data_IF_556395181099
#
_entry.id   IF_556395181099
#
_cell.length_a   1.000
_cell.length_b   1.000
_cell.length_c   1.000
_cell.angle_alpha   90.00
_cell.angle_beta   90.00
_cell.angle_gamma   90.00
#
_symmetry.space_group_name_H-M   'P 1'
#
loop_
_entity.id
_entity.type
_entity.pdbx_description
1 polymer ?
#
# COMPACT_ATOMS: atom_id res chain seq x y z
N UNK A 1 6.27 -3.38 15.97
CA UNK A 1 6.82 -3.96 14.63
C UNK A 1 6.82 -2.53 13.59
N UNK A 2 7.52 -3.27 12.60
CA UNK A 2 7.73 -2.98 10.98
C UNK A 2 6.27 -3.45 10.64
N UNK A 3 5.17 -2.66 10.04
CA UNK A 3 4.52 -2.78 8.72
C UNK A 3 4.85 -3.90 8.07
N UNK A 4 5.79 -3.45 7.31
CA UNK A 4 6.37 -3.91 5.94
C UNK A 4 7.10 -4.98 6.10
N UNK A 5 7.39 -5.59 7.63
CA UNK A 5 7.74 -6.88 7.82
C UNK A 5 7.12 -7.92 8.44
N UNK A 6 5.65 -7.10 8.83
CA UNK A 6 4.57 -8.28 9.10
C UNK A 6 3.49 -8.64 7.84
N UNK A 7 3.56 -7.82 6.94
CA UNK A 7 3.02 -7.83 5.46
C UNK A 7 3.64 -9.00 5.25
N UNK A 8 4.51 -8.75 4.96
CA UNK A 8 5.62 -10.04 3.96
C UNK A 8 5.99 -11.37 4.57
N UNK A 9 5.17 -11.40 5.83
CA UNK A 9 5.52 -12.79 6.95
C UNK A 9 4.23 -13.51 6.80
N UNK A 10 2.84 -12.22 6.57
CA UNK A 10 1.52 -13.04 7.14
C UNK A 10 0.70 -12.56 6.20
N UNK A 11 0.67 -12.16 4.83
CA UNK A 11 0.12 -11.49 4.00
C UNK A 11 0.33 -12.08 2.94
N UNK A 12 -0.32 -12.76 1.42
CA UNK A 12 -0.57 -12.93 0.16
C UNK A 12 -1.31 -11.65 -0.73
N UNK A 13 -0.92 -10.76 -1.40
CA UNK A 13 -1.53 -9.94 -2.43
C UNK A 13 -1.98 -10.40 -3.27
N UNK A 14 -3.48 -10.26 -3.24
CA UNK A 14 -3.76 -10.46 -4.55
C UNK A 14 -3.47 -9.73 -6.24
N UNK A 15 -3.32 -10.38 -7.21
CA UNK A 15 -2.40 -9.52 -8.10
C UNK A 15 -1.25 -8.84 -8.37
N UNK A 16 -0.37 -9.47 -7.09
CA UNK A 16 0.80 -9.05 -6.73
C UNK A 16 1.95 -10.24 -7.57
N UNK A 17 2.84 -10.05 -8.24
CA UNK A 17 3.65 -10.70 -8.54
C UNK A 17 4.62 -10.97 -7.04
N UNK A 18 4.18 -12.04 -6.31
CA UNK A 18 5.12 -11.67 -4.61
C UNK A 18 6.30 -12.13 -4.75
N UNK A 19 6.95 -13.10 -5.66
CA UNK A 19 8.82 -12.69 -6.00
C UNK A 19 9.26 -11.13 -6.00
N UNK A 20 8.61 -10.69 -6.54
CA UNK A 20 9.27 -9.16 -6.85
C UNK A 20 8.55 -8.22 -5.55
N UNK A 21 7.72 -8.53 -4.79
CA UNK A 21 7.19 -7.99 -3.67
C UNK A 21 8.14 -8.23 -2.24
N UNK A 22 8.53 -8.93 -1.82
CA UNK A 22 9.38 -9.54 -1.37
C UNK A 22 10.67 -8.48 -1.15
N UNK A 23 10.81 -7.70 -2.58
CA UNK A 23 11.87 -6.48 -2.37
C UNK A 23 11.34 -5.25 -2.40
N UNK A 24 9.95 -5.07 -2.89
CA UNK A 24 9.09 -3.97 -3.30
C UNK A 24 9.36 -3.47 -2.11
N UNK A 25 9.34 -1.74 -2.14
CA UNK A 25 8.81 -1.40 -0.62
C UNK A 25 7.43 -0.09 -1.00
N UNK A 26 6.41 -0.63 -1.26
CA UNK A 26 5.20 0.15 -2.12
C UNK A 26 4.24 0.82 -0.25
N UNK A 27 3.84 1.98 -0.74
CA UNK A 27 3.11 2.96 -0.07
C UNK A 27 2.57 2.43 0.84
N UNK A 28 2.61 2.28 2.21
CA UNK A 28 1.65 2.16 3.62
C UNK A 28 0.63 3.42 3.41
N UNK A 29 -0.62 3.58 3.01
CA UNK A 29 -1.64 4.18 2.83
C UNK A 29 -2.52 4.03 4.23
N UNK A 30 -2.42 5.06 5.32
CA UNK A 30 -3.03 5.50 6.47
C UNK A 30 -4.06 6.43 6.11
N UNK A 31 -4.35 7.05 6.17
CA UNK A 31 -5.54 7.74 5.99
C UNK A 31 -6.34 8.18 3.94
N UNK A 32 -7.03 8.73 3.96
CA UNK A 32 -7.98 8.98 2.85
C UNK A 32 -8.80 10.28 3.36
N UNK A 33 -8.68 11.85 2.45
CA UNK A 33 -9.65 12.55 2.78
C UNK A 33 -10.29 12.95 0.99
N UNK A 34 -11.63 12.67 0.94
CA UNK A 34 -12.57 13.05 -0.53
C UNK A 34 -11.50 11.69 -1.05
N UNK A 35 -11.17 12.45 -2.64
CA UNK A 35 -10.42 11.57 -3.82
C UNK A 35 -8.72 11.95 -3.43
N UNK A 36 -8.81 11.53 -2.33
CA UNK A 36 -6.94 12.11 -2.38
C UNK A 36 -6.39 10.59 -1.02
N UNK A 37 -5.68 9.83 -1.37
CA UNK A 37 -4.95 8.54 -0.06
C UNK A 37 -4.00 9.46 0.08
N UNK A 38 -3.44 9.37 1.51
CA UNK A 38 -2.55 9.79 2.44
C UNK A 38 -1.08 8.63 2.81
N UNK A 39 -0.16 8.41 2.41
CA UNK A 39 0.73 7.76 2.96
C UNK A 39 1.42 7.69 4.76
N UNK A 40 2.03 6.43 5.37
CA UNK A 40 2.55 6.53 6.21
C UNK A 40 3.66 8.09 6.37
N UNK A 41 4.44 8.43 5.55
CA UNK A 41 5.42 9.33 5.23
C UNK A 41 4.49 10.44 5.05
N UNK A 42 3.12 10.86 4.97
CA UNK A 42 2.06 11.95 5.00
C UNK A 42 2.48 12.90 3.26
N UNK A 43 2.64 11.78 2.16
CA UNK A 43 2.68 12.22 0.96
C UNK A 43 1.41 12.08 0.14
N UNK A 44 0.71 12.79 -0.55
CA UNK A 44 -0.81 12.64 -0.91
C UNK A 44 -0.69 12.21 -2.53
N UNK A 45 -1.46 11.37 -2.64
CA UNK A 45 -2.18 10.78 -4.06
C UNK A 45 -3.16 11.26 -4.12
N UNK A 46 -3.33 11.34 -5.62
CA UNK A 46 -5.31 11.56 -6.20
C UNK A 46 -5.45 9.73 -6.36
N UNK A 47 -6.84 9.22 -6.11
CA UNK A 47 -7.47 8.30 -6.04
C UNK A 47 -7.97 8.40 -7.59
N UNK A 48 -7.49 8.62 -8.21
CA UNK A 48 -7.93 8.40 -9.84
C UNK A 48 -8.53 7.26 -10.09
N UNK A 49 -8.94 5.50 -9.44
CA UNK A 49 -9.59 4.49 -10.05
C UNK A 49 -10.16 4.00 -8.53
N UNK A 50 -10.57 4.90 -7.31
CA UNK A 50 -12.08 4.77 -6.96
C UNK A 50 -10.97 3.92 -5.72
N UNK A 51 -9.87 3.68 -5.51
CA UNK A 51 -8.86 2.18 -5.35
C UNK A 51 -9.01 0.95 -6.25
N UNK A 52 -10.00 0.34 -6.04
CA UNK A 52 -10.76 -0.35 -6.78
C UNK A 52 -11.87 -0.90 -7.17
N UNK A 53 -12.39 -0.01 -8.62
CA UNK A 53 -13.41 -0.46 -9.17
C UNK A 53 -14.18 -1.63 -9.37
#
# INVERSE_FOLDING_TARGET
>A
MDPHQADRQFIWHPFTQMKEWEEDTAPLIVAAEGHTLIDAEGRRYIDGVSSLW
#
